data_IF_373362632554
#
_entry.id   IF_373362632554
#
_cell.length_a   1.000
_cell.length_b   1.000
_cell.length_c   1.000
_cell.angle_alpha   90.00
_cell.angle_beta   90.00
_cell.angle_gamma   90.00
#
_symmetry.space_group_name_H-M   'P 1'
#
loop_
_entity.id
_entity.type
_entity.pdbx_description
1 polymer ?
#
# COMPACT_ATOMS: atom_id res chain seq x y z
N UNK A 1 17.26 5.40 10.56
CA UNK A 1 16.19 5.34 9.39
C UNK A 1 17.06 5.72 9.02
N UNK A 2 17.93 4.40 7.88
CA UNK A 2 18.49 4.27 6.51
C UNK A 2 18.74 2.73 6.75
N UNK A 3 18.57 2.47 5.27
CA UNK A 3 19.35 1.10 4.76
C UNK A 3 20.87 1.91 4.36
N UNK A 4 21.77 0.69 4.53
CA UNK A 4 23.20 0.81 3.77
C UNK A 4 23.54 0.15 2.92
N UNK A 5 22.95 1.13 1.67
CA UNK A 5 23.31 1.06 0.12
C UNK A 5 24.84 0.48 -0.12
N UNK A 6 24.84 -1.03 -0.66
CA UNK A 6 26.43 -0.98 -1.24
C UNK A 6 26.79 -0.81 -2.19
N UNK A 7 27.17 0.51 -2.24
CA UNK A 7 28.08 1.05 -3.77
C UNK A 7 29.41 0.75 -3.97
N UNK A 8 30.22 -0.54 -3.60
CA UNK A 8 31.29 -1.01 -4.24
C UNK A 8 31.52 -1.37 -5.25
N UNK A 9 30.41 -2.02 -6.26
CA UNK A 9 30.45 -1.82 -7.31
C UNK A 9 29.17 -1.44 -8.53
N UNK A 10 27.97 -1.20 -7.69
CA UNK A 10 26.94 -0.30 -8.12
C UNK A 10 26.69 0.90 -7.58
N UNK A 11 26.61 2.05 -9.03
CA UNK A 11 26.32 3.26 -8.50
C UNK A 11 25.27 3.66 -7.98
N UNK A 12 25.23 4.28 -6.74
CA UNK A 12 24.16 4.97 -5.34
C UNK A 12 22.73 5.01 -6.13
N UNK A 13 23.07 5.76 -7.55
CA UNK A 13 22.11 6.37 -8.60
C UNK A 13 20.86 5.36 -8.68
N UNK A 14 21.90 4.14 -9.12
CA UNK A 14 20.68 3.03 -9.60
C UNK A 14 19.64 2.73 -8.35
N UNK A 15 20.13 2.83 -6.84
CA UNK A 15 19.17 2.32 -5.47
C UNK A 15 18.29 3.16 -6.14
N UNK A 16 18.78 4.41 -5.89
CA UNK A 16 17.38 5.50 -5.70
C UNK A 16 16.17 5.77 -6.92
N UNK A 17 17.07 5.84 -8.17
CA UNK A 17 16.22 5.47 -9.02
C UNK A 17 15.24 4.21 -9.62
N UNK A 18 15.90 3.01 -9.05
CA UNK A 18 14.78 2.10 -8.79
C UNK A 18 13.75 2.44 -7.76
N UNK A 19 14.25 2.71 -6.84
CA UNK A 19 12.95 2.80 -5.17
C UNK A 19 11.61 3.96 -6.05
N UNK A 20 12.42 4.62 -6.97
CA UNK A 20 11.22 5.91 -7.42
C UNK A 20 10.77 5.76 -8.79
N UNK A 21 11.00 4.72 -9.32
CA UNK A 21 10.80 4.32 -10.67
C UNK A 21 10.83 5.00 -11.68
N UNK A 22 12.07 5.70 -11.05
CA UNK A 22 12.71 6.65 -12.69
C UNK A 22 13.62 5.82 -13.20
N UNK A 23 13.76 6.85 -14.65
CA UNK A 23 14.24 6.50 -16.15
C UNK A 23 14.43 5.19 -16.37
N UNK A 24 15.39 3.67 -16.36
CA UNK A 24 15.23 2.50 -17.51
C UNK A 24 14.56 1.61 -15.81
N UNK A 25 13.93 2.06 -14.91
CA UNK A 25 13.60 1.64 -13.80
C UNK A 25 11.28 2.03 -13.73
N UNK A 26 11.52 2.08 -14.84
CA UNK A 26 9.63 2.20 -14.84
C UNK A 26 8.79 0.86 -14.33
N UNK A 27 7.69 1.20 -14.17
CA UNK A 27 7.22 -0.11 -13.31
C UNK A 27 6.49 -0.61 -14.66
N UNK A 28 6.94 -2.11 -14.74
CA UNK A 28 6.75 -2.76 -15.77
C UNK A 28 7.68 -3.62 -17.09
N UNK A 29 9.58 -2.51 -16.61
CA UNK A 29 10.05 -2.63 -17.22
C UNK A 29 10.85 -4.15 -17.04
N UNK A 30 11.35 -5.09 -18.07
CA UNK A 30 11.97 -6.33 -18.20
C UNK A 30 12.98 -6.33 -18.35
N UNK A 31 14.21 -7.41 -17.87
CA UNK A 31 15.39 -7.26 -18.83
C UNK A 31 16.26 -6.09 -18.37
N UNK A 32 15.75 -5.27 -17.16
CA UNK A 32 17.09 -4.31 -16.97
C UNK A 32 18.30 -4.44 -16.56
N UNK A 33 19.00 -3.65 -17.72
CA UNK A 33 20.55 -3.52 -17.38
C UNK A 33 21.36 -2.13 -16.95
N UNK A 34 21.68 -2.72 -16.07
CA UNK A 34 22.87 -1.31 -15.64
C UNK A 34 23.80 -1.71 -15.98
N UNK A 35 24.89 -0.56 -15.80
CA UNK A 35 26.09 -0.63 -16.10
C UNK A 35 27.39 -0.37 -14.91
N UNK A 36 28.21 -0.98 -14.51
CA UNK A 36 28.58 -1.77 -12.91
C UNK A 36 29.74 -0.53 -12.90
N UNK A 37 30.02 -0.09 -11.91
CA UNK A 37 31.21 0.72 -11.53
C UNK A 37 32.86 0.03 -12.40
N UNK A 38 33.11 -1.23 -12.40
CA UNK A 38 33.79 -1.71 -13.20
C UNK A 38 33.79 -2.17 -14.67
N UNK A 39 32.49 -1.26 -15.34
CA UNK A 39 32.14 -1.42 -16.93
C UNK A 39 31.61 -2.40 -16.86
N UNK A 40 30.94 -3.90 -16.37
CA UNK A 40 30.07 -4.87 -16.66
C UNK A 40 29.06 -4.70 -16.55
N UNK A 41 28.26 -5.55 -16.98
CA UNK A 41 26.65 -4.93 -17.05
C UNK A 41 25.83 -6.40 -15.93
N UNK A 42 24.93 -5.71 -15.63
CA UNK A 42 24.55 -6.44 -14.68
C UNK A 42 23.04 -6.44 -15.41
N UNK A 43 22.01 -7.63 -14.96
CA UNK A 43 20.77 -7.63 -15.60
C UNK A 43 19.71 -8.33 -14.98
N UNK A 44 18.87 -7.79 -14.45
CA UNK A 44 18.05 -8.61 -13.85
C UNK A 44 16.68 -9.32 -14.29
N UNK A 45 17.62 -10.39 -14.70
CA UNK A 45 17.22 -11.35 -15.43
C UNK A 45 15.78 -12.48 -14.87
N UNK A 46 14.85 -12.07 -15.83
CA UNK A 46 13.33 -12.66 -15.64
C UNK A 46 12.70 -12.25 -14.55
N UNK A 47 12.92 -10.76 -14.57
CA UNK A 47 12.57 -9.78 -13.30
C UNK A 47 11.61 -8.43 -14.01
N UNK A 48 10.52 -7.97 -13.98
CA UNK A 48 10.54 -7.00 -14.05
C UNK A 48 10.86 -5.83 -12.92
N UNK A 49 10.42 -4.94 -13.18
CA UNK A 49 10.17 -3.82 -11.98
C UNK A 49 8.93 -3.54 -11.71
N UNK A 50 8.91 -3.76 -9.87
CA UNK A 50 7.44 -3.26 -9.66
C UNK A 50 7.03 -1.88 -9.85
N UNK A 51 5.98 -1.65 -8.85
CA UNK A 51 5.85 -0.37 -8.85
C UNK A 51 5.87 -0.07 -7.22
N UNK A 52 6.76 0.65 -6.80
CA UNK A 52 7.39 1.23 -5.39
C UNK A 52 6.17 2.44 -5.10
N UNK A 53 5.58 3.23 -5.32
CA UNK A 53 4.91 3.98 -5.37
C UNK A 53 4.05 4.20 -3.90
N UNK A 54 3.92 3.10 -3.54
CA UNK A 54 2.93 2.30 -2.37
C UNK A 54 4.34 2.99 -0.93
N UNK A 55 5.31 2.83 -1.00
CA UNK A 55 6.17 3.18 -0.25
C UNK A 55 6.45 4.63 0.62
N UNK A 56 6.05 5.05 1.58
CA UNK A 56 5.78 6.05 2.63
C UNK A 56 6.95 6.98 2.43
N UNK A 57 7.12 8.05 2.76
CA UNK A 57 8.44 9.41 2.39
C UNK A 57 9.36 8.44 3.99
N UNK A 58 8.74 8.12 5.00
CA UNK A 58 9.47 7.64 6.23
C UNK A 58 10.39 6.23 5.50
N UNK A 59 9.75 5.36 4.29
CA UNK A 59 10.20 4.22 4.13
C UNK A 59 9.59 3.27 4.99
N UNK A 60 9.11 3.11 6.23
CA UNK A 60 8.82 2.51 7.02
C UNK A 60 7.53 1.65 7.06
N UNK A 61 6.76 2.16 5.93
CA UNK A 61 5.28 1.91 5.81
C UNK A 61 5.02 1.51 3.81
N UNK A 62 4.16 0.90 4.18
CA UNK A 62 3.65 1.06 2.62
C UNK A 62 1.92 1.21 2.41
N UNK A 63 1.45 2.03 1.61
CA UNK A 63 0.13 2.04 1.04
C UNK A 63 -0.12 0.75 0.62
N UNK A 64 -1.62 0.39 0.69
CA UNK A 64 -2.47 -1.33 -0.02
C UNK A 64 -3.76 -0.57 -0.44
N UNK A 65 -3.69 0.51 -0.73
CA UNK A 65 -5.02 0.84 -1.14
C UNK A 65 -5.85 1.43 -0.70
N UNK A 66 -7.27 2.48 -0.40
CA UNK A 66 -8.38 3.02 0.11
C UNK A 66 -7.40 3.93 1.56
N UNK A 67 -7.36 3.86 2.36
CA UNK A 67 -6.89 4.35 3.79
C UNK A 67 -5.89 3.48 4.54
N UNK A 68 -5.56 2.48 3.75
CA UNK A 68 -4.64 1.40 4.47
C UNK A 68 -3.11 1.26 4.18
N UNK A 69 -2.68 0.98 5.00
CA UNK A 69 -1.01 1.21 5.25
C UNK A 69 -0.56 -0.17 6.07
N UNK A 70 0.66 -0.22 5.64
CA UNK A 70 0.96 -1.33 6.52
C UNK A 70 2.20 -1.31 7.17
N UNK A 71 3.11 -2.02 8.07
CA UNK A 71 4.25 -1.61 8.66
C UNK A 71 4.45 -2.41 9.76
N UNK A 72 5.27 -1.99 10.74
CA UNK A 72 5.05 -3.17 11.70
C UNK A 72 5.27 -2.60 13.17
N UNK A 73 4.73 -3.39 14.15
CA UNK A 73 4.00 -3.14 15.18
C UNK A 73 4.70 -2.11 16.43
N UNK A 74 6.43 -2.37 16.19
CA UNK A 74 7.29 -2.03 17.27
C UNK A 74 7.84 -0.95 16.86
N UNK A 75 7.31 -0.42 15.36
CA UNK A 75 7.67 1.15 15.22
C UNK A 75 6.60 2.26 16.54
N UNK A 76 5.62 1.75 16.84
CA UNK A 76 5.03 2.48 18.12
C UNK A 76 5.69 3.73 19.00
N UNK A 77 7.20 3.51 18.90
CA UNK A 77 7.77 4.33 20.07
C UNK A 77 8.66 5.56 19.14
N UNK A 78 7.89 5.42 17.60
CA UNK A 78 8.66 6.41 16.55
C UNK A 78 7.04 6.90 16.31
N UNK A 79 6.74 8.49 17.05
CA UNK A 79 5.66 8.56 16.36
C UNK A 79 5.70 8.82 14.76
N UNK A 80 6.46 9.82 14.14
CA UNK A 80 6.80 9.87 12.83
C UNK A 80 6.26 8.88 11.91
N UNK A 81 6.50 7.48 12.62
CA UNK A 81 6.46 6.15 11.84
C UNK A 81 5.18 5.78 12.00
N UNK A 82 4.79 5.91 13.40
CA UNK A 82 3.19 5.31 14.23
C UNK A 82 2.36 6.09 14.00
N UNK A 83 1.97 7.42 14.08
CA UNK A 83 0.62 8.06 13.93
C UNK A 83 0.51 9.05 12.64
N UNK A 84 1.81 9.04 11.84
CA UNK A 84 1.17 9.96 10.35
C UNK A 84 2.40 8.88 9.26
N UNK A 85 1.59 8.85 8.41
CA UNK A 85 1.98 8.26 6.93
C UNK A 85 2.22 9.64 5.94
N UNK A 86 2.95 9.37 5.32
CA UNK A 86 3.30 10.86 3.97
C UNK A 86 3.48 9.90 2.96
N UNK A 87 2.59 10.15 1.88
CA UNK A 87 3.04 9.85 0.39
C UNK A 87 2.95 11.03 -0.66
N UNK A 88 4.04 10.82 -1.34
CA UNK A 88 4.43 12.43 -1.75
C UNK A 88 5.01 13.65 -0.99
N UNK A 89 4.25 14.69 -0.62
CA UNK A 89 4.02 15.71 0.22
C UNK A 89 2.86 15.62 0.92
N UNK A 90 1.92 14.35 0.86
CA UNK A 90 0.60 14.52 1.73
C UNK A 90 0.58 13.77 3.53
N UNK A 91 0.13 14.53 4.08
CA UNK A 91 0.59 14.10 5.13
C UNK A 91 -0.80 13.09 5.90
N UNK A 92 -1.24 11.75 5.98
CA UNK A 92 -2.34 10.91 6.64
C UNK A 92 -2.03 10.52 8.07
N UNK A 93 -3.03 10.93 8.85
CA UNK A 93 -3.14 10.43 9.89
C UNK A 93 -4.03 9.01 10.09
N UNK A 94 -2.92 8.18 11.24
CA UNK A 94 -3.06 7.15 11.46
C UNK A 94 -4.45 7.26 12.85
N UNK A 95 -5.75 6.91 12.18
CA UNK A 95 -7.01 6.78 13.45
C UNK A 95 -6.89 5.60 13.86
N UNK A 96 -7.22 4.40 12.99
CA UNK A 96 -6.95 3.29 14.03
C UNK A 96 -5.99 2.23 13.53
N UNK A 97 -5.36 0.91 14.36
CA UNK A 97 -3.95 -0.01 13.80
C UNK A 97 -4.62 -1.60 14.22
N UNK A 98 -4.20 -2.24 13.91
CA UNK A 98 -4.36 -3.96 14.47
C UNK A 98 -2.85 -4.67 14.08
N UNK A 99 -2.30 -5.13 15.05
CA UNK A 99 -1.08 -6.10 14.48
C UNK A 99 -1.99 -7.17 15.27
N UNK A 100 -0.74 -8.38 14.53
CA UNK A 100 -0.54 -9.43 14.98
C UNK A 100 0.84 -10.24 14.75
N UNK A 101 1.41 -10.53 16.11
CA UNK A 101 2.83 -10.06 16.17
C UNK A 101 3.72 -8.83 15.79
N UNK A 102 4.44 -8.60 14.72
CA UNK A 102 4.99 -7.54 14.65
C UNK A 102 4.18 -7.17 13.16
N UNK A 103 3.74 -7.51 12.48
CA UNK A 103 2.52 -7.22 11.46
C UNK A 103 1.61 -5.99 11.98
N UNK A 104 1.27 -4.70 11.40
CA UNK A 104 0.47 -3.98 12.07
C UNK A 104 -0.04 -3.23 10.58
N UNK A 105 -1.35 -3.40 10.23
CA UNK A 105 -2.31 -2.77 9.53
C UNK A 105 -2.48 -1.68 10.10
N UNK A 106 -2.31 -0.28 9.55
CA UNK A 106 -3.11 0.70 9.82
C UNK A 106 -4.32 1.68 8.94
N UNK A 107 -5.11 2.18 10.00
CA UNK A 107 -5.85 2.92 9.02
C UNK A 107 -5.91 4.60 8.68
N UNK A 108 -5.91 5.16 7.67
CA UNK A 108 -5.67 6.36 7.95
C UNK A 108 -6.54 7.40 7.86
N UNK A 109 -7.03 8.94 7.70
CA UNK A 109 -8.25 9.34 7.84
C UNK A 109 -8.73 9.97 6.63
N UNK A 110 -7.86 9.99 5.42
CA UNK A 110 -8.21 9.84 4.41
C UNK A 110 -7.79 8.68 3.11
N UNK A 111 -8.90 8.81 1.99
CA UNK A 111 -8.59 7.77 1.01
C UNK A 111 -7.11 8.67 0.72
N UNK A 112 -6.25 7.53 0.12
CA UNK A 112 -4.58 8.04 -0.25
C UNK A 112 -4.89 8.50 -2.13
N UNK A 113 -4.43 9.53 -2.62
CA UNK A 113 -4.64 9.53 -3.48
C UNK A 113 -3.28 9.58 -4.88
N UNK A 114 -2.51 9.88 -3.90
CA UNK A 114 -0.68 9.99 -4.46
C UNK A 114 -0.43 8.75 -4.99
N UNK A 115 -1.32 7.59 -4.66
CA UNK A 115 -0.65 6.07 -5.22
C UNK A 115 -1.76 4.64 -4.96
N UNK A 116 -1.84 4.31 -6.26
CA UNK A 116 -2.73 2.87 -6.08
C UNK A 116 -2.21 2.29 -4.58
N UNK A 117 -0.66 1.88 -4.18
CA UNK A 117 -0.39 1.28 -3.13
C UNK A 117 -0.03 -0.12 -3.85
N UNK A 118 0.56 -0.65 -3.06
CA UNK A 118 0.96 -2.04 -3.16
C UNK A 118 0.08 -3.22 -3.49
N UNK A 119 -0.26 -4.16 -4.32
CA UNK A 119 -1.11 -5.31 -4.24
C UNK A 119 -1.11 -6.29 -3.28
N UNK A 120 -1.67 -6.49 -1.94
CA UNK A 120 -1.56 -7.59 -1.01
C UNK A 120 -1.14 -8.72 -2.16
N UNK A 121 -0.45 -9.28 -1.06
CA UNK A 121 -0.01 -10.86 -1.49
C UNK A 121 -1.40 -11.70 -0.83
N UNK A 122 -2.00 -12.47 -1.71
CA UNK A 122 -3.17 -12.91 -1.34
C UNK A 122 -2.93 -14.22 -0.63
N UNK A 123 -1.81 -15.24 -0.68
CA UNK A 123 -1.29 -15.89 -0.41
C UNK A 123 -0.37 -16.28 0.53
N UNK A 124 -0.45 -17.09 1.61
CA UNK A 124 0.88 -17.01 2.71
C UNK A 124 1.63 -18.68 2.53
N UNK A 125 1.95 -18.75 2.09
CA UNK A 125 2.55 -20.62 1.95
C UNK A 125 3.29 -20.57 3.27
N UNK A 126 3.30 -21.82 3.37
CA UNK A 126 4.09 -22.31 4.97
C UNK A 126 5.41 -23.12 4.45
N UNK A 127 5.51 -23.45 3.69
CA UNK A 127 6.57 -23.93 3.68
C UNK A 127 7.46 -23.08 2.54
N UNK A 128 9.17 -23.37 2.60
CA UNK A 128 9.57 -22.35 1.22
C UNK A 128 9.33 -23.48 -0.26
N UNK A 129 9.48 -24.86 -0.09
CA UNK A 129 9.05 -25.51 -1.30
C UNK A 129 7.70 -25.20 -2.06
N UNK A 130 6.79 -24.23 -1.40
CA UNK A 130 4.97 -23.75 -1.83
C UNK A 130 5.99 -22.17 -2.16
N UNK A 131 6.19 -21.75 -1.28
CA UNK A 131 6.78 -20.41 -1.92
C UNK A 131 7.60 -20.59 -3.09
N UNK A 132 8.33 -21.61 -3.20
CA UNK A 132 9.48 -21.70 -4.66
C UNK A 132 8.21 -21.61 -5.65
N UNK A 133 7.32 -22.54 -5.53
CA UNK A 133 6.26 -22.36 -6.78
C UNK A 133 6.08 -21.18 -7.01
N UNK A 134 5.19 -20.66 -5.46
CA UNK A 134 4.21 -19.17 -6.39
C UNK A 134 4.99 -18.29 -6.07
N UNK A 135 6.33 -18.13 -5.88
CA UNK A 135 7.43 -16.83 -6.31
C UNK A 135 8.63 -16.94 -6.65
N UNK A 136 8.73 -18.06 -7.29
CA UNK A 136 10.28 -18.46 -7.33
C UNK A 136 10.71 -18.10 -9.40
N UNK A 137 11.67 -17.68 -9.62
CA UNK A 137 12.14 -17.27 -10.69
C UNK A 137 12.74 -18.59 -10.88
N UNK A 138 13.33 -18.66 -12.22
CA UNK A 138 14.48 -19.30 -12.99
C UNK A 138 15.97 -18.38 -13.28
N UNK A 139 16.61 -18.45 -12.89
CA UNK A 139 18.05 -17.40 -12.55
C UNK A 139 18.91 -17.96 -13.61
N UNK A 140 19.82 -17.00 -14.12
CA UNK A 140 20.16 -16.97 -15.36
C UNK A 140 21.40 -18.47 -15.67
N UNK A 141 21.60 -19.32 -14.12
CA UNK A 141 22.09 -20.29 -14.41
C UNK A 141 21.17 -21.58 -13.86
N UNK A 142 19.82 -21.28 -14.52
CA UNK A 142 18.69 -22.58 -14.61
C UNK A 142 18.19 -22.87 -13.38
N UNK A 143 18.97 -22.65 -12.33
CA UNK A 143 18.54 -23.09 -10.95
C UNK A 143 17.07 -22.11 -11.05
N UNK A 144 16.05 -22.31 -9.70
CA UNK A 144 14.87 -21.81 -9.44
C UNK A 144 14.81 -21.18 -7.60
N UNK A 145 14.89 -19.86 -7.80
CA UNK A 145 14.95 -19.37 -6.61
C UNK A 145 13.92 -17.90 -6.40
N UNK A 146 13.56 -17.55 -4.75
CA UNK A 146 12.73 -16.82 -4.39
C UNK A 146 13.47 -15.50 -4.72
N UNK A 147 13.56 -13.85 -5.40
CA UNK A 147 14.10 -13.13 -5.51
C UNK A 147 13.15 -12.30 -5.81
N UNK A 148 13.32 -11.10 -5.04
CA UNK A 148 12.55 -9.86 -5.25
C UNK A 148 13.35 -8.76 -4.43
N UNK A 149 12.26 -7.97 -4.67
CA UNK A 149 13.05 -6.33 -4.03
C UNK A 149 12.07 -5.76 -2.85
N UNK A 150 13.02 -5.39 -2.35
CA UNK A 150 12.51 -4.56 -0.54
C UNK A 150 12.66 -2.63 -0.82
N UNK A 151 11.60 -2.23 -0.81
CA UNK A 151 11.77 -0.50 -1.09
C UNK A 151 11.46 0.01 0.53
N UNK A 152 12.14 0.91 0.19
CA UNK A 152 10.97 2.13 1.25
C UNK A 152 12.76 2.55 2.32
N UNK A 153 12.61 2.90 3.57
CA UNK A 153 13.42 3.38 3.71
C UNK A 153 13.87 4.79 4.05
N UNK A 154 13.52 5.66 4.91
CA UNK A 154 13.50 7.03 4.83
C UNK A 154 14.81 7.68 5.06
N UNK A 155 16.29 7.05 5.27
CA UNK A 155 17.30 7.73 4.90
C UNK A 155 17.97 6.32 4.72
N UNK A 156 19.01 6.80 4.05
CA UNK A 156 19.69 5.98 2.99
C UNK A 156 21.00 6.30 3.49
N UNK A 157 22.56 4.89 3.67
CA UNK A 157 23.73 5.43 4.10
C UNK A 157 24.43 5.08 3.04
N UNK A 158 25.73 4.77 2.67
CA UNK A 158 26.48 4.22 1.65
C UNK A 158 27.44 3.21 2.31
N UNK A 159 27.16 1.88 2.23
CA UNK A 159 28.70 1.58 2.79
C UNK A 159 29.31 1.31 1.39
N UNK A 160 30.80 0.42 1.24
CA UNK A 160 31.93 0.12 0.25
C UNK A 160 32.49 -1.39 0.34
N UNK A 161 31.34 -2.29 0.24
CA UNK A 161 31.46 -3.74 0.70
C UNK A 161 31.18 -4.70 1.76
N UNK A 162 31.53 -3.98 2.78
CA UNK A 162 31.26 -4.39 3.90
C UNK A 162 30.33 -5.41 4.20
N UNK A 163 30.24 -6.27 5.08
CA UNK A 163 29.61 -7.49 5.36
C UNK A 163 28.66 -7.32 6.56
N UNK A 164 28.97 -6.03 7.87
CA UNK A 164 28.52 -5.89 8.85
C UNK A 164 28.00 -4.72 8.67
N UNK A 165 26.84 -4.40 9.37
CA UNK A 165 25.98 -3.09 9.56
C UNK A 165 27.34 -2.37 10.49
N UNK A 166 27.92 -0.61 10.38
CA UNK A 166 28.58 -0.07 11.00
C UNK A 166 27.41 0.54 11.60
N UNK A 167 26.86 0.89 13.13
CA UNK A 167 26.19 0.94 13.74
C UNK A 167 25.74 2.82 14.01
N UNK A 168 27.09 3.41 13.13
CA UNK A 168 27.59 4.92 12.85
C UNK A 168 27.15 5.09 11.71
N UNK A 169 26.27 4.89 10.96
CA UNK A 169 26.60 5.16 9.30
C UNK A 169 26.69 7.30 9.45
N UNK A 170 27.05 7.48 9.08
CA UNK A 170 27.75 9.15 9.58
C UNK A 170 26.38 9.84 8.52
N UNK A 171 26.08 9.06 7.20
CA UNK A 171 25.22 9.95 6.46
C UNK A 171 23.77 9.56 6.46
N UNK A 172 22.75 9.59 7.10
CA UNK A 172 20.96 9.84 6.51
C UNK A 172 21.06 10.44 5.98
N UNK A 173 20.58 10.53 4.38
CA UNK A 173 19.90 11.26 3.62
C UNK A 173 18.33 10.95 3.45
N UNK A 174 17.74 11.36 3.71
CA UNK A 174 16.09 11.03 3.40
C UNK A 174 15.60 10.97 2.19
N UNK A 175 15.74 9.81 1.76
CA UNK A 175 16.04 9.39 0.10
C UNK A 175 15.59 8.30 0.47
N UNK A 176 14.76 7.15 -0.85
CA UNK A 176 14.36 6.45 -0.73
C UNK A 176 15.06 5.79 -1.19
N UNK A 177 15.29 4.14 -0.83
CA UNK A 177 16.30 3.24 -2.25
C UNK A 177 15.63 1.92 -1.90
N UNK A 178 16.00 1.09 -3.05
CA UNK A 178 15.17 -0.35 -2.91
C UNK A 178 16.32 -0.93 -3.86
N UNK A 179 16.24 -2.55 -3.72
CA UNK A 179 17.39 -3.10 -3.55
C UNK A 179 17.00 -4.70 -3.66
N UNK A 180 17.47 -5.79 -4.93
CA UNK A 180 16.86 -6.92 -4.53
C UNK A 180 17.29 -7.44 -3.31
N UNK A 181 16.61 -8.70 -2.97
CA UNK A 181 17.06 -9.62 -1.88
C UNK A 181 16.52 -11.15 -2.70
N UNK A 182 17.45 -12.23 -2.33
CA UNK A 182 16.86 -13.63 -2.26
C UNK A 182 16.13 -13.87 -1.00
N UNK A 183 15.41 -14.99 -1.15
CA UNK A 183 14.74 -15.53 0.58
C UNK A 183 15.52 -16.64 0.64
N UNK A 184 16.04 -17.44 1.56
CA UNK A 184 16.72 -18.21 2.00
C UNK A 184 16.29 -19.22 2.79
N UNK A 185 15.28 -19.05 3.29
CA UNK A 185 14.00 -19.27 4.62
C UNK A 185 12.91 -19.11 4.40
N UNK A 186 11.62 -19.73 4.42
CA UNK A 186 10.37 -19.27 4.74
C UNK A 186 9.89 -20.39 5.39
N UNK A 187 9.25 -20.13 6.83
CA UNK A 187 8.09 -20.63 7.27
C UNK A 187 7.04 -20.26 8.36
N UNK A 188 6.53 -20.54 8.68
CA UNK A 188 5.29 -20.20 9.12
C UNK A 188 5.06 -18.84 9.88
N UNK A 189 6.22 -18.11 10.33
CA UNK A 189 6.83 -17.18 10.82
C UNK A 189 6.93 -15.77 10.10
N UNK A 190 7.39 -16.41 8.93
CA UNK A 190 8.19 -15.00 8.26
C UNK A 190 9.18 -15.69 6.91
N UNK A 191 9.88 -15.07 6.54
CA UNK A 191 10.78 -14.92 5.59
C UNK A 191 12.37 -14.33 5.83
N UNK A 192 13.03 -15.75 5.65
CA UNK A 192 14.76 -15.09 5.67
C UNK A 192 15.50 -14.51 4.53
N UNK A 193 16.48 -13.39 4.72
CA UNK A 193 17.00 -13.34 3.82
C UNK A 193 19.01 -13.14 4.35
N UNK A 194 19.68 -13.31 3.62
CA UNK A 194 20.70 -13.41 3.78
C UNK A 194 21.25 -12.14 3.05
N UNK A 195 22.16 -11.99 3.39
CA UNK A 195 23.09 -10.50 2.62
C UNK A 195 23.81 -10.50 1.92
N UNK A 196 24.67 -11.43 1.73
CA UNK A 196 26.38 -11.99 1.55
C UNK A 196 26.44 -12.05 -0.07
N UNK A 197 27.20 -11.50 -0.26
CA UNK A 197 27.52 -11.54 -2.12
C UNK A 197 26.65 -12.13 -2.75
N UNK A 198 25.86 -10.09 -2.86
CA UNK A 198 24.80 -9.99 -4.23
C UNK A 198 25.06 -8.84 -4.40
N UNK A 199 25.01 -8.95 -6.34
CA UNK A 199 25.17 -7.47 -6.33
C UNK A 199 24.19 -6.83 -6.13
N UNK A 200 23.93 -4.88 -6.22
CA UNK A 200 22.69 -4.54 -6.39
C UNK A 200 22.14 -4.83 -4.83
N UNK A 201 22.92 -4.64 -3.80
CA UNK A 201 22.36 -5.39 -2.68
C UNK A 201 22.33 -4.38 -1.43
N UNK A 202 21.33 -3.95 -0.23
CA UNK A 202 21.46 -3.18 0.47
C UNK A 202 21.35 -4.32 2.21
N UNK A 203 22.27 -3.63 3.34
CA UNK A 203 22.33 -4.23 4.38
C UNK A 203 21.18 -3.25 5.38
N UNK A 204 19.98 -4.02 5.76
CA UNK A 204 19.16 -3.32 6.95
C UNK A 204 19.18 -2.67 8.16
N UNK A 205 19.54 -2.28 8.67
CA UNK A 205 19.84 -1.39 9.90
C UNK A 205 18.77 -1.02 10.64
N UNK A 206 18.77 -0.43 11.91
CA UNK A 206 17.53 0.17 12.78
C UNK A 206 16.70 1.44 12.09
N UNK A 207 15.51 0.99 11.79
CA UNK A 207 15.08 2.01 11.32
C UNK A 207 14.49 1.84 9.74
N UNK A 208 14.42 0.60 9.77
CA UNK A 208 14.20 0.19 8.34
C UNK A 208 12.86 -0.69 8.55
N UNK A 209 12.64 -1.22 9.49
CA UNK A 209 11.57 -1.63 9.76
C UNK A 209 10.20 -1.23 9.71
N UNK A 210 9.47 -2.08 9.01
CA UNK A 210 8.25 -1.60 8.36
C UNK A 210 8.26 -1.73 6.93
N UNK A 211 9.46 -1.84 6.20
CA UNK A 211 9.57 -0.80 4.98
C UNK A 211 9.32 -2.60 3.99
N UNK A 212 8.76 -2.45 2.57
CA UNK A 212 8.18 -3.56 2.12
C UNK A 212 8.94 -4.40 1.57
N UNK A 213 8.73 -5.46 1.27
CA UNK A 213 8.85 -6.25 0.43
C UNK A 213 8.07 -7.28 -0.16
N UNK A 214 8.85 -7.03 -1.87
CA UNK A 214 8.01 -7.70 -3.18
C UNK A 214 8.11 -8.85 -3.74
N UNK A 215 7.63 -9.77 -3.69
CA UNK A 215 7.85 -11.04 -4.80
C UNK A 215 6.94 -11.34 -6.03
N UNK A 216 7.05 -11.40 -7.31
CA UNK A 216 6.31 -11.61 -8.15
C UNK A 216 5.75 -12.87 -7.84
N UNK A 217 4.50 -13.00 -8.05
CA UNK A 217 3.41 -13.88 -8.08
C UNK A 217 3.04 -14.66 -9.55
N UNK A 218 3.21 -15.76 -9.32
CA UNK A 218 3.67 -16.11 -10.92
C UNK A 218 1.99 -16.90 -11.29
N UNK A 219 1.02 -17.13 -10.26
CA UNK A 219 -0.27 -17.16 -10.58
C UNK A 219 -0.89 -15.96 -10.96
N UNK A 220 -1.01 -14.95 -10.41
CA UNK A 220 -1.33 -13.62 -10.65
C UNK A 220 -0.43 -12.55 -11.75
N UNK A 221 0.56 -13.23 -11.77
CA UNK A 221 1.19 -12.74 -12.82
C UNK A 221 1.56 -11.47 -12.66
N UNK A 222 2.02 -11.12 -11.19
CA UNK A 222 2.08 -9.41 -11.07
C UNK A 222 2.62 -9.13 -9.77
N UNK A 223 3.13 -8.35 -9.40
CA UNK A 223 4.45 -8.15 -8.09
C UNK A 223 3.02 -8.14 -6.68
N UNK A 224 3.49 -8.80 -6.04
CA UNK A 224 2.42 -8.30 -4.54
C UNK A 224 3.63 -8.05 -3.68
N UNK A 225 3.26 -7.45 -2.06
CA UNK A 225 3.48 -6.97 -1.23
C UNK A 225 3.46 -7.98 -0.06
N UNK A 226 4.49 -9.09 0.08
CA UNK A 226 4.46 -10.32 0.66
C UNK A 226 4.64 -10.42 2.03
N UNK A 227 5.29 -8.84 2.31
CA UNK A 227 5.61 -8.58 3.98
C UNK A 227 6.20 -7.44 4.40
N UNK A 228 6.55 -7.25 5.42
CA UNK A 228 7.14 -5.92 6.14
C UNK A 228 8.87 -6.12 6.65
N UNK A 229 9.37 -5.33 6.61
CA UNK A 229 10.78 -5.94 7.42
C UNK A 229 10.72 -5.80 8.97
N UNK A 230 11.11 -6.91 9.36
CA UNK A 230 10.73 -6.85 11.17
C UNK A 230 12.00 -6.70 11.91
N UNK A 231 13.31 -7.32 11.10
CA UNK A 231 14.34 -6.73 11.57
C UNK A 231 15.77 -7.65 11.03
N UNK A 232 16.47 -7.54 12.08
CA UNK A 232 18.39 -7.86 11.06
C UNK A 232 18.44 -9.26 12.85
N UNK A 233 19.28 -10.00 12.24
CA UNK A 233 20.17 -10.32 13.17
C UNK A 233 21.84 -10.84 12.63
N UNK A 234 22.50 -10.87 13.76
CA UNK A 234 23.98 -11.81 12.64
C UNK A 234 23.82 -12.95 12.90
N UNK A 235 24.38 -14.11 12.00
CA UNK A 235 24.81 -15.16 12.10
C UNK A 235 26.21 -15.79 11.18
N UNK A 236 26.91 -16.20 11.97
CA UNK A 236 28.08 -16.84 11.84
C UNK A 236 29.11 -15.48 11.09
N UNK A 237 28.90 -14.28 11.58
CA UNK A 237 29.15 -12.30 10.58
C UNK A 237 28.61 -12.20 9.37
N UNK A 238 27.65 -12.98 9.46
CA UNK A 238 26.97 -12.45 7.96
C UNK A 238 25.48 -11.97 8.83
N UNK A 239 24.85 -10.91 8.04
CA UNK A 239 23.70 -10.31 8.33
C UNK A 239 22.38 -11.05 8.05
N UNK A 240 21.77 -11.17 8.61
CA UNK A 240 20.03 -11.91 8.03
C UNK A 240 19.51 -11.00 8.90
N UNK A 241 18.39 -10.50 7.26
CA UNK A 241 17.02 -9.82 7.59
C UNK A 241 16.15 -10.69 7.76
N UNK A 242 14.92 -10.38 8.65
CA UNK A 242 14.00 -11.23 8.85
C UNK A 242 12.66 -10.00 8.39
N UNK A 243 11.84 -10.66 7.56
CA UNK A 243 10.36 -10.36 7.10
C UNK A 243 9.40 -10.61 7.54
N UNK A 244 8.00 -10.30 8.07
CA UNK A 244 6.98 -10.84 8.67
C UNK A 244 6.20 -10.14 7.86
N UNK A 245 5.67 -11.58 7.65
CA UNK A 245 4.41 -12.09 6.17
C UNK A 245 3.50 -11.23 6.47
N UNK A 246 2.78 -10.94 5.04
CA UNK A 246 1.75 -9.78 4.91
C UNK A 246 0.48 -10.94 5.68
N UNK A 247 -0.65 -10.14 6.75
CA UNK A 247 -1.22 -10.81 7.32
C UNK A 247 -2.94 -10.58 6.56
N UNK A 248 -3.48 -11.24 5.63
CA UNK A 248 -4.58 -11.13 4.90
C UNK A 248 -5.59 -11.49 5.64
N UNK A 249 -5.82 -11.88 6.75
CA UNK A 249 -6.91 -12.28 7.77
C UNK A 249 -7.27 -11.18 9.01
N UNK A 250 -5.85 -10.67 9.10
CA UNK A 250 -5.56 -9.63 9.93
C UNK A 250 -6.35 -7.93 9.59
N UNK A 251 -5.59 -8.15 7.74
CA UNK A 251 -6.27 -6.64 7.50
C UNK A 251 -7.74 -6.51 6.99
N UNK A 252 -8.02 -7.95 6.38
CA UNK A 252 -9.25 -8.06 6.23
C UNK A 252 -10.44 -7.93 7.51
N UNK A 253 -10.20 -8.40 8.33
CA UNK A 253 -10.97 -8.07 9.60
C UNK A 253 -10.89 -6.35 10.09
N UNK A 254 -9.73 -5.60 10.00
CA UNK A 254 -10.00 -4.31 10.15
C UNK A 254 -11.04 -3.35 9.51
N UNK A 255 -10.78 -3.82 7.79
CA UNK A 255 -11.84 -3.46 6.74
C UNK A 255 -13.07 -3.49 6.70
N UNK A 256 -13.70 -4.83 7.55
CA UNK A 256 -14.71 -5.50 7.78
C UNK A 256 -15.20 -4.61 9.09
N UNK A 257 -14.54 -4.27 10.20
CA UNK A 257 -14.60 -3.45 11.06
C UNK A 257 -15.02 -1.81 10.37
N UNK A 258 -14.49 -1.39 9.66
CA UNK A 258 -15.21 0.29 8.95
C UNK A 258 -15.58 0.19 8.00
N UNK A 259 -16.63 -1.23 7.49
CA UNK A 259 -17.32 -1.17 6.17
C UNK A 259 -18.30 -1.37 6.66
N UNK A 260 -19.69 -0.64 6.28
CA UNK A 260 -20.82 -0.40 6.31
C UNK A 260 -21.22 -0.75 4.86
N UNK A 261 -22.07 -2.02 4.61
CA UNK A 261 -22.18 -2.47 3.27
C UNK A 261 -23.98 -2.25 2.72
N UNK A 262 -24.07 -1.43 2.05
CA UNK A 262 -25.59 -1.33 1.67
C UNK A 262 -25.89 -1.71 0.23
N UNK A 263 -26.34 -2.93 -0.29
CA UNK A 263 -27.19 -3.26 -1.11
C UNK A 263 -28.18 -2.71 -1.88
N UNK A 264 -27.84 -1.70 -2.86
CA UNK A 264 -28.96 -0.80 -3.07
C UNK A 264 -29.74 -1.58 -4.27
N UNK A 265 -29.36 -2.74 -5.35
CA UNK A 265 -29.76 -3.25 -6.78
C UNK A 265 -30.90 -2.29 -7.02
N UNK A 266 -30.54 -1.54 -7.47
CA UNK A 266 -30.98 -0.43 -8.30
C UNK A 266 -32.28 0.46 -7.68
N UNK A 267 -32.13 0.35 -6.64
CA UNK A 267 -33.29 0.97 -5.42
C UNK A 267 -32.81 2.53 -5.38
N UNK A 268 -33.64 3.49 -4.60
CA UNK A 268 -33.00 4.47 -3.50
C UNK A 268 -32.78 4.39 -2.15
N UNK A 269 -31.57 5.01 -1.68
CA UNK A 269 -31.56 5.26 -0.35
C UNK A 269 -31.43 6.73 -0.18
N UNK A 270 -32.12 6.99 1.30
CA UNK A 270 -32.39 8.09 1.50
C UNK A 270 -30.96 8.47 2.68
N UNK A 271 -30.04 9.43 2.85
CA UNK A 271 -29.35 9.73 3.98
C UNK A 271 -29.57 11.09 4.94
N UNK A 272 -29.93 10.61 6.36
CA UNK A 272 -29.67 11.78 7.02
C UNK A 272 -29.30 12.08 8.06
N UNK A 273 -28.09 12.57 8.03
CA UNK A 273 -26.87 12.72 9.20
C UNK A 273 -26.07 11.16 9.09
N UNK A 274 -26.71 10.42 10.49
CA UNK A 274 -26.36 8.81 10.42
C UNK A 274 -27.23 8.02 9.96
N UNK A 275 -28.54 8.22 9.69
CA UNK A 275 -29.83 7.69 9.57
C UNK A 275 -30.13 7.13 8.02
N UNK A 276 -29.88 5.70 7.45
CA UNK A 276 -30.19 5.74 6.46
C UNK A 276 -31.45 4.73 5.96
N UNK A 277 -32.07 5.27 5.35
CA UNK A 277 -33.18 4.30 4.56
C UNK A 277 -33.19 4.17 3.06
N UNK A 278 -33.31 3.00 3.20
CA UNK A 278 -33.53 2.32 1.77
C UNK A 278 -35.08 1.92 1.32
N UNK A 279 -35.53 2.34 0.26
CA UNK A 279 -36.83 2.38 -0.28
C UNK A 279 -36.85 1.39 -1.29
N UNK A 280 -37.56 0.45 -1.36
CA UNK A 280 -37.63 -0.51 -2.09
C UNK A 280 -38.36 -0.22 -3.39
N UNK A 281 -38.36 -0.73 -4.71
CA UNK A 281 -39.18 -0.40 -5.77
C UNK A 281 -38.94 0.80 -6.19
N UNK A 282 -38.60 1.71 -5.73
CA UNK A 282 -38.81 3.24 -5.54
C UNK A 282 -39.48 4.15 -4.97
N UNK A 283 -40.22 3.19 -4.16
CA UNK A 283 -41.23 3.30 -3.71
C UNK A 283 -41.22 4.59 -2.27
N UNK A 284 -41.60 5.66 -2.37
CA UNK A 284 -40.81 7.19 -1.48
C UNK A 284 -41.88 6.59 -0.12
N UNK A 285 -42.23 5.69 0.01
CA UNK A 285 -42.31 5.17 1.60
C UNK A 285 -41.18 4.95 2.54
N UNK A 286 -41.55 4.48 3.93
CA UNK A 286 -40.58 3.82 4.73
C UNK A 286 -39.82 2.56 4.51
N UNK A 287 -38.92 2.35 4.17
CA UNK A 287 -38.09 1.12 4.04
C UNK A 287 -37.14 0.48 4.73
N UNK A 288 -36.44 -0.72 4.82
CA UNK A 288 -35.69 -0.38 5.62
C UNK A 288 -34.89 0.49 6.32
N UNK A 289 -34.56 0.35 7.44
CA UNK A 289 -33.65 1.80 7.87
C UNK A 289 -32.99 1.11 9.20
N UNK A 290 -31.50 1.94 8.60
CA UNK A 290 -30.32 1.68 9.49
C UNK A 290 -29.55 2.92 9.67
N UNK A 291 -28.94 2.26 10.81
CA UNK A 291 -27.65 3.87 11.02
C UNK A 291 -26.71 3.29 10.55
N UNK A 292 -25.42 4.29 10.54
CA UNK A 292 -24.05 4.35 10.29
C UNK A 292 -23.61 5.31 11.51
N UNK A 293 -22.28 4.56 11.70
CA UNK A 293 -21.76 4.90 12.47
C UNK A 293 -20.58 5.82 11.97
N UNK A 294 -20.63 7.18 12.45
CA UNK A 294 -19.24 7.90 11.82
C UNK A 294 -17.84 7.32 12.18
N UNK A 295 -17.00 7.88 11.17
CA UNK A 295 -15.74 6.99 10.46
C UNK A 295 -16.01 5.71 10.30
N UNK A 296 -16.48 4.91 9.38
CA UNK A 296 -16.90 3.80 8.91
C UNK A 296 -17.01 4.73 7.49
N UNK A 297 -16.12 3.67 6.52
CA UNK A 297 -17.17 3.82 5.34
C UNK A 297 -18.33 3.29 4.81
N UNK A 298 -19.02 3.49 3.87
CA UNK A 298 -20.35 3.12 3.53
C UNK A 298 -19.81 2.26 1.85
N UNK A 299 -20.40 1.17 2.04
CA UNK A 299 -19.88 0.76 0.51
C UNK A 299 -20.96 0.92 0.05
N UNK A 300 -21.44 0.65 -1.22
CA UNK A 300 -23.31 0.50 -1.98
C UNK A 300 -22.20 -0.30 -3.38
N UNK A 301 -23.13 -1.26 -3.27
CA UNK A 301 -23.43 -2.10 -4.23
C UNK A 301 -24.60 -2.31 -5.17
N UNK A 302 -24.26 -2.93 -6.52
CA UNK A 302 -25.64 -3.39 -7.83
C UNK A 302 -26.21 -2.53 -8.04
N UNK A 303 -25.41 -0.56 -7.85
CA UNK A 303 -26.10 0.16 -8.57
C UNK A 303 -26.97 0.84 -7.75
N UNK A 304 -27.67 2.30 -8.29
CA UNK A 304 -28.90 2.76 -7.58
C UNK A 304 -28.75 4.38 -7.34
N UNK A 305 -29.66 4.99 -6.63
CA UNK A 305 -29.99 6.29 -6.22
C UNK A 305 -29.31 6.79 -4.85
N UNK A 306 -29.07 7.55 -4.36
CA UNK A 306 -28.59 8.18 -3.10
C UNK A 306 -29.39 9.64 -2.96
N UNK A 307 -30.12 9.86 -2.34
CA UNK A 307 -30.77 11.22 -1.98
C UNK A 307 -29.96 11.71 -0.67
N UNK A 308 -29.54 13.11 -0.58
CA UNK A 308 -29.15 13.41 0.77
C UNK A 308 -30.48 14.37 1.72
N UNK A 309 -30.78 13.99 2.20
CA UNK A 309 -31.47 14.76 3.30
C UNK A 309 -30.59 15.72 4.52
N UNK A 310 -29.53 15.89 4.48
CA UNK A 310 -28.58 16.76 5.29
C UNK A 310 -27.22 17.12 4.74
N UNK A 311 -26.29 17.72 5.35
CA UNK A 311 -25.25 17.79 5.26
C UNK A 311 -24.83 16.41 5.94
N UNK A 312 -23.79 15.76 5.45
CA UNK A 312 -23.29 14.51 5.76
C UNK A 312 -21.69 14.84 6.29
N UNK A 313 -21.44 14.28 7.16
CA UNK A 313 -20.28 14.75 8.05
C UNK A 313 -19.44 12.96 8.46
N UNK A 314 -18.60 12.54 7.36
CA UNK A 314 -18.56 10.83 7.65
C UNK A 314 -16.82 11.10 8.48
N UNK A 315 -16.29 12.14 8.94
CA UNK A 315 -15.12 11.72 9.09
C UNK A 315 -14.21 11.36 8.61
N UNK A 316 -13.60 10.04 9.27
CA UNK A 316 -12.54 9.17 8.50
C UNK A 316 -13.06 8.30 7.84
N UNK A 317 -14.09 8.27 7.55
CA UNK A 317 -15.31 7.19 6.41
C UNK A 317 -15.52 8.11 5.22
N UNK A 318 -15.19 7.43 4.14
CA UNK A 318 -15.95 7.53 2.93
C UNK A 318 -16.84 7.03 1.86
N UNK A 319 -16.80 7.06 0.96
CA UNK A 319 -17.85 6.61 -0.22
C UNK A 319 -17.80 5.79 -0.91
N UNK A 320 -17.89 4.36 -1.24
CA UNK A 320 -16.94 3.08 -1.67
C UNK A 320 -18.46 2.56 -2.56
N UNK A 321 -18.04 2.62 -4.16
CA UNK A 321 -18.99 2.33 -4.64
C UNK A 321 -18.40 1.39 -6.03
N UNK A 322 -19.23 -0.12 -5.87
CA UNK A 322 -18.48 -1.78 -6.31
C UNK A 322 -18.04 -1.38 -7.88
N UNK A 323 -18.02 -2.38 -8.60
CA UNK A 323 -16.95 -2.44 -10.01
C UNK A 323 -18.54 -3.10 -10.94
N UNK A 324 -18.51 -2.34 -12.03
CA UNK A 324 -19.50 -2.28 -13.13
C UNK A 324 -20.81 -2.00 -13.18
N UNK A 325 -21.33 -0.62 -12.03
CA UNK A 325 -22.69 -0.29 -11.84
C UNK A 325 -22.29 0.72 -12.35
N UNK A 326 -23.96 1.96 -12.06
CA UNK A 326 -24.05 3.07 -11.99
C UNK A 326 -24.62 3.83 -10.85
N UNK A 327 -24.03 4.90 -10.51
CA UNK A 327 -24.90 5.21 -9.34
C UNK A 327 -24.95 6.71 -8.92
N UNK A 328 -26.29 7.40 -8.85
CA UNK A 328 -26.59 8.63 -9.00
C UNK A 328 -26.68 9.33 -7.46
N UNK A 329 -26.10 10.05 -7.52
CA UNK A 329 -25.81 11.07 -5.78
C UNK A 329 -26.49 12.06 -6.51
N UNK A 330 -27.54 12.20 -5.42
CA UNK A 330 -28.43 13.84 -5.36
C UNK A 330 -28.18 14.10 -4.10
N UNK A 331 -27.44 15.70 -3.89
CA UNK A 331 -27.04 16.07 -2.78
C UNK A 331 -28.22 17.47 -2.55
N UNK A 332 -29.29 17.93 -3.13
CA UNK A 332 -29.91 18.37 -2.74
C UNK A 332 -29.51 20.03 -2.05
N UNK A 333 -28.08 20.18 -2.55
CA UNK A 333 -27.90 21.52 -2.13
C UNK A 333 -26.86 21.21 -0.66
N UNK A 334 -27.28 19.85 0.00
CA UNK A 334 -26.51 19.99 0.89
C UNK A 334 -24.89 19.36 0.77
N UNK A 335 -23.90 19.57 1.43
CA UNK A 335 -22.50 18.83 1.32
C UNK A 335 -22.11 17.47 2.21
N UNK A 336 -20.94 16.88 1.76
CA UNK A 336 -20.25 15.91 1.83
C UNK A 336 -19.09 16.37 2.66
N UNK A 337 -18.89 15.36 3.30
CA UNK A 337 -17.83 15.51 3.99
C UNK A 337 -17.16 13.96 4.63
N UNK A 338 -15.90 13.47 3.92
CA UNK A 338 -15.07 12.44 4.66
C UNK A 338 -13.83 11.79 4.16
N UNK A 339 -13.51 10.66 3.92
CA UNK A 339 -12.05 10.32 3.59
C UNK A 339 -12.18 10.05 2.08
N UNK A 340 -12.94 10.61 1.19
CA UNK A 340 -13.17 10.80 -0.13
C UNK A 340 -14.10 9.45 -0.58
N UNK A 341 -14.38 9.29 -2.02
CA UNK A 341 -14.72 8.54 -2.86
C UNK A 341 -13.79 7.66 -3.39
N UNK A 342 -14.30 5.95 -3.80
CA UNK A 342 -14.01 5.19 -3.84
C UNK A 342 -14.40 4.97 -5.11
N UNK A 343 -14.46 4.25 -6.74
CA UNK A 343 -15.00 3.75 -7.44
C UNK A 343 -14.29 2.86 -8.18
N UNK A 344 -15.15 1.70 -8.30
CA UNK A 344 -14.48 0.47 -8.52
C UNK A 344 -14.80 0.64 -10.20
N UNK A 345 -13.73 -0.33 -11.05
CA UNK A 345 -13.62 -0.40 -11.87
C UNK A 345 -14.87 -0.70 -12.96
N UNK A 346 -15.22 0.29 -13.87
CA UNK A 346 -16.59 0.34 -15.10
C UNK A 346 -17.13 1.04 -14.52
N UNK A 347 -17.13 1.38 -12.84
CA UNK A 347 -18.80 2.03 -12.48
C UNK A 347 -18.66 3.30 -12.66
N UNK A 348 -19.96 4.00 -12.75
CA UNK A 348 -19.81 5.44 -13.57
C UNK A 348 -20.60 5.98 -11.68
N UNK A 349 -20.34 7.03 -11.39
CA UNK A 349 -21.04 7.78 -10.11
C UNK A 349 -21.27 9.20 -10.83
N UNK A 350 -22.68 9.44 -11.12
CA UNK A 350 -23.46 11.03 -11.45
C UNK A 350 -23.16 11.78 -10.00
N UNK A 351 -22.24 12.35 -9.59
CA UNK A 351 -22.78 12.84 -8.43
C UNK A 351 -22.92 14.73 -8.57
N UNK A 352 -24.31 14.87 -7.87
CA UNK A 352 -24.69 15.87 -7.70
C UNK A 352 -24.88 16.59 -6.47
N UNK A 353 -23.77 16.60 -5.60
CA UNK A 353 -23.82 17.03 -4.34
C UNK A 353 -22.05 18.34 -3.90
N UNK A 354 -22.65 19.03 -3.47
CA UNK A 354 -21.57 19.81 -2.90
C UNK A 354 -20.51 18.81 -2.21
N UNK A 355 -19.18 19.02 -2.31
CA UNK A 355 -18.08 18.64 -0.97
C UNK A 355 -17.97 19.69 -0.42
N UNK A 356 -17.86 19.43 0.94
CA UNK A 356 -17.78 20.45 2.04
C UNK A 356 -16.55 21.32 1.66
N UNK A 357 -16.79 22.91 2.05
CA UNK A 357 -15.87 23.70 1.71
C UNK A 357 -14.48 23.58 2.53
N UNK A 358 -14.07 23.33 4.11
CA UNK A 358 -13.55 23.02 5.04
C UNK A 358 -12.84 21.73 4.35
N UNK A 359 -13.06 20.69 3.87
CA UNK A 359 -12.44 19.72 3.04
C UNK A 359 -12.15 19.45 1.67
N UNK A 360 -10.79 18.55 1.55
CA UNK A 360 -10.76 18.09 -0.04
C UNK A 360 -11.04 17.06 -0.04
N UNK A 361 -12.10 17.02 -1.68
CA UNK A 361 -12.18 15.88 -2.33
C UNK A 361 -10.66 14.57 -2.71
N UNK A 362 -10.76 13.79 -1.83
CA UNK A 362 -10.28 12.51 -2.43
C UNK A 362 -10.90 11.32 -3.28
N UNK A 363 -10.52 11.42 -4.71
CA UNK A 363 -11.14 10.64 -5.47
C UNK A 363 -10.34 9.43 -6.11
N UNK A 364 -10.40 8.07 -5.91
CA UNK A 364 -9.96 6.81 -5.89
C UNK A 364 -10.52 6.57 -6.70
N UNK A 365 -9.49 5.00 -7.10
CA UNK A 365 -10.35 4.28 -7.88
C UNK A 365 -10.42 4.43 -9.96
N UNK A 366 -10.47 3.26 -10.15
CA UNK A 366 -10.00 3.25 -11.91
C UNK A 366 -11.64 3.79 -12.56
N UNK A 367 -13.06 3.66 -11.50
CA UNK A 367 -14.23 4.35 -11.95
C UNK A 367 -14.45 5.48 -12.29
N UNK A 368 -15.30 6.00 -13.03
CA UNK A 368 -15.49 7.53 -13.69
C UNK A 368 -16.34 8.47 -12.22
N UNK A 369 -15.79 9.56 -11.69
CA UNK A 369 -16.56 10.36 -11.36
C UNK A 369 -17.30 11.56 -12.16
N UNK A 370 -18.48 11.41 -12.09
CA UNK A 370 -19.10 12.85 -13.42
C UNK A 370 -19.74 13.75 -12.24
N UNK A 371 -19.03 14.91 -11.84
CA UNK A 371 -19.12 16.02 -11.64
C UNK A 371 -20.59 17.16 -11.61
N UNK A 372 -21.74 16.76 -11.65
CA UNK A 372 -22.69 17.93 -12.06
C UNK A 372 -22.75 18.83 -11.84
N UNK A 373 -22.35 19.52 -10.66
CA UNK A 373 -22.45 20.70 -10.34
C UNK A 373 -21.13 20.91 -9.49
N UNK A 374 -20.80 22.70 -10.04
CA UNK A 374 -19.64 23.03 -9.61
C UNK A 374 -19.36 22.90 -8.36
N UNK A 375 -18.22 22.43 -7.91
CA UNK A 375 -17.51 22.27 -6.32
C UNK A 375 -17.26 23.52 -6.06
N UNK A 376 -17.55 24.11 -4.47
CA UNK A 376 -17.48 24.95 -3.94
C UNK A 376 -16.23 25.56 -3.70
N UNK A 377 -15.63 26.22 -3.55
CA UNK A 377 -14.76 27.56 -2.81
C UNK A 377 -14.90 28.12 -3.97
N UNK A 378 -15.89 29.33 -3.95
CA UNK A 378 -14.81 30.52 -5.31
C UNK A 378 -13.81 30.61 -4.44
#
# INVERSE_FOLDING_TARGET
>A
NAANIDISNVWARDYLDLAQNKGIFQPGATDVTITLKNGDKFSFHNLSIPDFSGAAASGAATAIGGSYSVTVAHNKKNPQAAETQVYAQSSYKVVDRRNSNDFEIQRLNKFVVETVGATPAETNPTTYSDALERYGIVTSDGSKKIIGFRAGSGGTSFINGESKISTNSAYSHDLLSASLFEVTQWDSYGMMIYKNDKTFRNLEIFGDSGSGAYLYDNKLEKWVLVGTTHGIASVNGDQLTWITKYNDKLVSELKDTYSHKINLNGNNVTIKNTDITLHQNNADTTGTQEKITKDKDIVFTNGGNVLFKDNLDFGSGGIIFDEGHEYNINGQGFTFKGAGIDIGKESIVNWNALYSSDDVLHKIGPGTLNVQKKQGAN
#
